data_IF_237660350111
#
_entry.id   IF_237660350111
#
_cell.length_a   1.000
_cell.length_b   1.000
_cell.length_c   1.000
_cell.angle_alpha   90.00
_cell.angle_beta   90.00
_cell.angle_gamma   90.00
#
_symmetry.space_group_name_H-M   'P 1'
#
loop_
_entity.id
_entity.type
_entity.pdbx_description
1 polymer ?
#
# COMPACT_ATOMS: atom_id res chain seq x y z
N UNK A 1 -12.77 1.19 4.06
CA UNK A 1 -12.28 2.59 4.76
C UNK A 1 -11.44 2.92 3.41
N UNK A 2 -10.85 4.47 3.65
CA UNK A 2 -10.18 4.72 2.60
C UNK A 2 -9.18 5.14 3.45
N UNK A 3 -8.05 4.50 2.74
CA UNK A 3 -6.57 5.25 3.90
C UNK A 3 -5.64 5.64 2.76
N UNK A 4 -5.01 6.32 3.43
CA UNK A 4 -3.85 7.37 2.73
C UNK A 4 -2.54 6.53 3.47
N UNK A 5 -1.32 5.96 2.84
CA UNK A 5 -0.43 5.17 3.03
C UNK A 5 0.98 5.79 3.03
N UNK A 6 1.70 6.84 3.57
CA UNK A 6 3.24 6.75 3.40
C UNK A 6 4.19 5.62 3.27
N UNK A 7 5.24 5.69 2.85
CA UNK A 7 6.32 4.94 2.32
C UNK A 7 5.93 3.12 2.77
N UNK A 8 4.67 2.72 1.95
CA UNK A 8 3.78 1.70 1.26
C UNK A 8 5.33 0.39 1.21
N UNK A 9 5.99 0.83 0.53
CA UNK A 9 7.33 -0.13 -0.03
C UNK A 9 8.36 0.17 1.02
N UNK A 10 8.55 0.15 2.61
CA UNK A 10 9.21 0.30 3.48
C UNK A 10 9.35 -1.18 4.40
N UNK A 11 10.49 -1.17 5.36
CA UNK A 11 9.95 -2.68 6.30
C UNK A 11 8.72 -3.22 6.36
N UNK A 12 7.93 -1.87 7.02
CA UNK A 12 7.09 -2.43 7.98
C UNK A 12 5.49 -2.16 6.16
N UNK A 13 5.70 -0.61 5.81
CA UNK A 13 4.93 -0.24 5.24
C UNK A 13 3.81 -1.55 4.24
N UNK A 14 4.90 -2.21 3.63
CA UNK A 14 4.28 -3.34 2.72
C UNK A 14 3.56 -4.52 3.34
N UNK A 15 3.75 -4.77 4.61
CA UNK A 15 2.76 -5.66 5.54
C UNK A 15 1.44 -4.95 5.53
N UNK A 16 1.71 -3.49 6.29
CA UNK A 16 0.35 -3.00 6.40
C UNK A 16 -0.58 -2.87 4.77
N UNK A 17 0.05 -2.33 3.75
CA UNK A 17 -0.82 -2.73 2.16
C UNK A 17 -1.11 -4.23 2.32
N UNK A 18 -0.62 -5.06 2.41
CA UNK A 18 -1.20 -6.48 2.16
C UNK A 18 -2.31 -6.71 3.18
N UNK A 19 -2.16 -6.49 4.33
CA UNK A 19 -3.33 -6.26 5.34
C UNK A 19 -4.57 -5.84 5.06
N UNK A 20 -4.08 -4.29 4.39
CA UNK A 20 -5.29 -3.42 4.77
C UNK A 20 -6.19 -3.59 3.42
N UNK A 21 -5.87 -4.11 2.13
CA UNK A 21 -5.89 -4.60 0.82
C UNK A 21 -6.91 -5.95 1.24
N UNK A 22 -6.16 -6.64 1.89
CA UNK A 22 -7.19 -8.01 1.89
C UNK A 22 -8.16 -8.09 2.89
N UNK A 23 -8.40 -7.06 4.11
CA UNK A 23 -9.70 -5.90 4.37
C UNK A 23 -10.10 -5.73 3.76
N UNK A 24 -10.22 -5.74 2.11
CA UNK A 24 -10.96 -5.06 1.31
C UNK A 24 -11.33 -3.31 1.67
N UNK A 25 -10.14 -2.90 2.21
CA UNK A 25 -10.05 -1.57 2.39
C UNK A 25 -9.43 -0.59 1.07
N UNK A 26 -9.76 0.33 0.46
CA UNK A 26 -9.21 1.38 -0.93
C UNK A 26 -8.11 1.89 -0.18
N UNK A 27 -6.81 1.71 -0.46
CA UNK A 27 -5.71 2.26 0.05
C UNK A 27 -4.90 3.21 -1.47
N UNK A 28 -4.70 4.49 -0.88
CA UNK A 28 -3.76 5.44 -1.57
C UNK A 28 -2.27 5.21 -1.11
N UNK A 29 -1.30 4.55 -2.17
CA UNK A 29 -0.01 4.73 -1.47
C UNK A 29 0.88 5.88 -2.27
N UNK A 30 1.39 6.56 -0.81
CA UNK A 30 2.33 7.90 -1.40
C UNK A 30 3.68 7.26 -1.14
N UNK A 31 4.50 7.25 -2.12
CA UNK A 31 5.57 6.16 -2.61
C UNK A 31 6.18 7.10 -3.77
N UNK A 32 8.24 7.08 -2.78
CA UNK A 32 9.13 7.48 -3.46
C UNK A 32 9.19 7.16 -5.12
N UNK A 33 9.26 5.33 -4.81
CA UNK A 33 9.26 4.72 -6.41
C UNK A 33 8.05 4.26 -6.67
N UNK A 34 7.36 3.83 -7.64
CA UNK A 34 6.11 3.71 -7.87
C UNK A 34 6.67 1.93 -7.82
N UNK A 35 8.03 2.12 -8.92
CA UNK A 35 8.37 0.72 -9.63
C UNK A 35 8.98 -0.31 -8.65
N UNK A 36 8.79 0.24 -7.62
CA UNK A 36 8.86 -0.80 -6.05
C UNK A 36 7.61 -0.85 -5.89
N UNK A 37 6.77 -0.98 -6.00
CA UNK A 37 5.01 -1.53 -6.21
C UNK A 37 5.03 -2.35 -7.32
N UNK A 38 4.70 -4.14 -6.90
CA UNK A 38 4.08 -4.55 -7.77
C UNK A 38 2.75 -4.04 -8.36
N UNK A 39 2.45 -4.15 -9.66
CA UNK A 39 1.50 -3.58 -10.04
C UNK A 39 0.05 -4.58 -9.19
N UNK A 40 -0.51 -4.00 -8.66
CA UNK A 40 -2.03 -4.73 -7.74
C UNK A 40 -3.12 -3.74 -8.08
N UNK A 41 -4.34 -4.65 -8.42
CA UNK A 41 -5.67 -4.12 -8.33
C UNK A 41 -5.89 -3.21 -6.93
N UNK A 42 -6.26 -2.33 -6.47
CA UNK A 42 -6.67 -1.34 -6.02
C UNK A 42 -7.45 -0.11 -5.68
#
# INVERSE_FOLDING_TARGET
>A
MKIALIGATGHVGHYFLNEALQRGHAVTALVRDPSKLAARDG
#
